data_IF_209081962076
#
_entry.id   IF_209081962076
#
_cell.length_a   1.000
_cell.length_b   1.000
_cell.length_c   1.000
_cell.angle_alpha   90.00
_cell.angle_beta   90.00
_cell.angle_gamma   90.00
#
_symmetry.space_group_name_H-M   'P 1'
#
loop_
_entity.id
_entity.type
_entity.pdbx_description
1 polymer ?
#
# COMPACT_ATOMS: atom_id res chain seq x y z
N UNK A 1 16.10 -2.64 -8.44
CA UNK A 1 15.94 -4.02 -7.15
C UNK A 1 14.45 -3.73 -6.44
N UNK A 2 13.84 -5.01 -6.55
CA UNK A 2 12.71 -5.06 -5.65
C UNK A 2 13.03 -4.91 -4.31
N UNK A 3 13.11 -4.35 -2.75
CA UNK A 3 13.51 -4.68 -1.85
C UNK A 3 12.50 -5.91 -1.43
N UNK A 4 13.25 -6.48 -0.30
CA UNK A 4 12.36 -7.65 0.27
C UNK A 4 11.55 -7.26 1.29
N UNK A 5 10.04 -8.07 1.27
CA UNK A 5 8.55 -7.69 1.76
C UNK A 5 9.16 -7.13 3.43
N UNK A 6 9.88 -7.85 4.08
CA UNK A 6 10.35 -7.30 5.72
C UNK A 6 11.13 -5.64 5.76
N UNK A 7 11.73 -5.39 4.34
CA UNK A 7 11.86 -3.55 4.07
C UNK A 7 10.75 -2.97 4.87
N UNK A 8 9.50 -3.34 4.19
CA UNK A 8 8.02 -2.53 4.06
C UNK A 8 7.49 -2.64 5.63
N UNK A 9 7.64 -4.36 5.82
CA UNK A 9 6.49 -4.49 7.12
C UNK A 9 7.26 -4.47 8.64
N UNK A 10 8.21 -4.29 8.47
CA UNK A 10 8.95 -4.24 10.32
C UNK A 10 9.10 -5.61 10.56
N UNK A 11 9.29 -6.73 9.36
CA UNK A 11 9.24 -7.85 9.55
C UNK A 11 10.30 -8.20 10.22
N UNK A 12 10.60 -8.94 11.72
CA UNK A 12 11.34 -9.82 12.33
C UNK A 12 12.07 -11.38 12.21
N UNK A 13 13.04 -11.25 11.44
CA UNK A 13 13.43 -12.68 10.65
C UNK A 13 13.36 -13.63 11.77
N UNK A 14 12.97 -14.39 10.87
CA UNK A 14 12.69 -16.06 12.24
C UNK A 14 11.49 -16.17 13.09
N UNK A 15 10.55 -14.75 13.41
CA UNK A 15 9.15 -15.09 13.90
C UNK A 15 8.39 -15.86 13.11
N UNK A 16 7.50 -16.05 13.71
CA UNK A 16 5.97 -16.56 13.87
C UNK A 16 4.92 -16.01 13.48
N UNK A 17 4.71 -15.56 11.97
CA UNK A 17 4.42 -14.04 11.90
C UNK A 17 3.60 -15.34 9.85
N UNK A 18 2.40 -14.57 9.99
CA UNK A 18 2.17 -14.63 8.51
C UNK A 18 2.97 -14.53 7.17
N UNK A 19 3.62 -13.08 7.34
CA UNK A 19 4.48 -12.65 6.56
C UNK A 19 5.78 -13.61 6.40
N UNK A 20 6.45 -14.01 7.50
CA UNK A 20 7.24 -15.50 7.36
C UNK A 20 7.03 -16.38 6.27
N UNK A 21 5.45 -16.89 6.93
CA UNK A 21 5.21 -18.16 5.77
C UNK A 21 4.88 -17.59 4.64
N UNK A 22 4.97 -16.16 4.21
CA UNK A 22 4.21 -15.98 2.50
C UNK A 22 5.80 -15.40 2.25
N UNK A 23 6.91 -15.59 2.85
CA UNK A 23 8.21 -15.03 2.49
C UNK A 23 8.32 -16.31 1.94
N UNK A 24 8.47 -17.37 3.01
CA UNK A 24 8.71 -18.77 2.81
C UNK A 24 8.36 -19.30 1.44
N UNK A 25 6.60 -19.15 1.47
CA UNK A 25 6.07 -19.37 0.46
C UNK A 25 6.20 -19.16 -1.46
N UNK A 26 6.38 -17.69 -1.26
CA UNK A 26 6.68 -16.73 -2.04
C UNK A 26 7.62 -16.21 -2.39
N UNK A 27 8.33 -16.50 -2.06
CA UNK A 27 9.96 -15.65 -1.68
C UNK A 27 10.10 -14.05 -1.45
N UNK A 28 11.09 -13.88 -0.87
CA UNK A 28 11.28 -12.61 -0.39
C UNK A 28 10.78 -11.51 -0.75
N UNK A 29 10.70 -11.13 -2.37
CA UNK A 29 10.27 -10.32 -2.72
C UNK A 29 8.83 -10.63 -3.60
N UNK A 30 8.43 -11.43 -3.49
CA UNK A 30 7.02 -12.04 -3.89
C UNK A 30 7.41 -12.47 -5.03
N UNK A 31 8.87 -13.20 -5.45
CA UNK A 31 9.10 -13.29 -6.90
C UNK A 31 8.57 -14.41 -7.72
N UNK A 32 7.30 -15.56 -6.88
CA UNK A 32 7.34 -16.64 -7.07
C UNK A 32 5.15 -16.20 -7.83
N UNK A 33 4.87 -15.14 -7.39
CA UNK A 33 3.60 -13.86 -7.74
C UNK A 33 3.67 -13.63 -8.95
N UNK A 34 2.52 -13.74 -9.83
CA UNK A 34 2.73 -12.99 -11.06
C UNK A 34 2.09 -11.68 -10.93
N UNK A 35 2.31 -11.00 -11.90
CA UNK A 35 1.57 -9.09 -11.61
C UNK A 35 0.20 -8.88 -10.73
N UNK A 36 -0.77 -10.10 -11.85
CA UNK A 36 -2.39 -10.01 -11.55
C UNK A 36 -2.24 -10.30 -9.73
N UNK A 37 -1.86 -11.89 -9.36
CA UNK A 37 -1.73 -11.43 -8.01
C UNK A 37 -1.31 -10.59 -6.88
N UNK A 38 -0.33 -10.09 -7.40
CA UNK A 38 -0.01 -9.15 -6.33
C UNK A 38 -0.99 -8.11 -6.78
N UNK A 39 -1.09 -7.48 -7.58
CA UNK A 39 -2.48 -6.46 -7.89
C UNK A 39 -4.12 -6.82 -7.32
N UNK A 40 -4.25 -8.21 -7.00
CA UNK A 40 -5.25 -8.84 -6.21
C UNK A 40 -4.77 -8.75 -4.21
N UNK A 41 -3.83 -8.91 -4.44
CA UNK A 41 -3.25 -8.75 -2.98
C UNK A 41 -3.58 -7.24 -2.39
N UNK A 42 -2.70 -6.32 -3.19
CA UNK A 42 -2.95 -5.17 -3.07
C UNK A 42 -4.70 -4.35 -2.92
N UNK A 43 -5.59 -4.65 -3.84
CA UNK A 43 -6.91 -4.66 -3.83
C UNK A 43 -7.64 -5.03 -2.77
N UNK A 44 -7.22 -6.41 -2.26
CA UNK A 44 -8.42 -6.83 -0.69
C UNK A 44 -7.45 -5.72 0.44
N UNK A 45 -5.86 -5.74 0.16
CA UNK A 45 -5.41 -4.71 1.39
C UNK A 45 -6.26 -3.97 1.47
N UNK A 46 -6.26 -3.03 0.13
CA UNK A 46 -6.86 -1.40 0.23
C UNK A 46 -8.44 -1.38 1.26
N UNK A 47 -9.27 -2.46 0.40
CA UNK A 47 -10.22 -2.36 0.81
C UNK A 47 -10.12 -2.84 2.18
N UNK A 48 -9.82 -3.79 2.65
CA UNK A 48 -9.90 -4.20 4.04
C UNK A 48 -9.44 -3.11 4.83
N UNK A 49 -8.48 -1.89 4.51
CA UNK A 49 -7.89 -1.06 4.96
C UNK A 49 -9.16 0.28 5.15
N UNK A 50 -9.55 0.31 3.78
CA UNK A 50 -10.54 1.13 3.70
C UNK A 50 -11.80 1.18 5.08
N UNK A 51 -12.25 -0.33 4.83
CA UNK A 51 -13.29 -0.69 5.78
C UNK A 51 -13.11 -0.58 7.59
N UNK A 52 -11.92 0.05 7.65
CA UNK A 52 -11.89 0.49 9.21
C UNK A 52 -11.88 2.11 9.34
N UNK A 53 -11.53 2.35 8.30
CA UNK A 53 -11.52 4.16 8.36
C UNK A 53 -12.90 4.62 8.86
N UNK A 54 -13.14 5.73 9.37
CA UNK A 54 -14.29 6.08 9.57
C UNK A 54 -14.80 7.34 8.79
N UNK A 55 -16.15 7.53 8.56
CA UNK A 55 -16.33 9.12 7.76
C UNK A 55 -16.71 8.35 5.94
N UNK A 56 -17.17 9.53 5.54
CA UNK A 56 -18.22 9.85 3.96
C UNK A 56 -16.65 9.66 2.88
N UNK A 57 -16.76 9.31 2.09
CA UNK A 57 -16.12 9.33 0.90
C UNK A 57 -17.00 10.40 -0.12
N UNK A 58 -16.02 11.77 -0.10
CA UNK A 58 -16.84 12.72 -0.47
C UNK A 58 -17.17 12.45 -2.33
N UNK A 59 -18.37 12.86 -2.51
CA UNK A 59 -18.91 12.90 -3.78
C UNK A 59 -18.22 12.49 -5.07
N UNK A 60 -17.19 13.88 -5.02
CA UNK A 60 -15.88 14.41 -5.97
C UNK A 60 -15.19 13.12 -6.19
N UNK A 61 -14.64 12.57 -4.93
CA UNK A 61 -13.71 11.50 -5.09
C UNK A 61 -14.09 10.24 -5.69
N UNK A 62 -15.18 10.03 -5.30
CA UNK A 62 -15.90 8.55 -6.37
C UNK A 62 -15.67 8.85 -7.88
N UNK A 63 -16.05 10.19 -8.21
CA UNK A 63 -16.03 10.48 -9.77
C UNK A 63 -14.71 9.67 -10.29
N UNK A 64 -13.94 10.99 -9.28
CA UNK A 64 -12.38 10.94 -9.86
C UNK A 64 -11.63 9.16 -9.96
N UNK A 65 -12.29 8.14 -9.01
CA UNK A 65 -11.74 7.09 -8.80
C UNK A 65 -12.31 6.48 -10.11
N UNK A 66 -13.49 6.41 -10.80
CA UNK A 66 -13.84 5.92 -12.37
C UNK A 66 -12.75 6.85 -13.26
N UNK A 67 -12.87 7.90 -13.26
CA UNK A 67 -11.68 8.79 -14.67
C UNK A 67 -10.63 7.87 -14.67
N UNK A 68 -9.72 7.71 -13.15
CA UNK A 68 -8.31 7.12 -12.93
C UNK A 68 -8.22 5.84 -13.98
N UNK A 69 -9.31 5.14 -14.36
CA UNK A 69 -9.35 3.75 -15.09
C UNK A 69 -8.87 3.80 -16.26
N UNK A 70 -8.96 5.71 -17.40
CA UNK A 70 -8.80 6.36 -18.03
C UNK A 70 -6.80 6.29 -18.45
N UNK A 71 -6.04 6.45 -16.96
CA UNK A 71 -4.79 6.42 -17.35
C UNK A 71 -4.04 5.23 -17.79
N UNK A 72 -2.97 5.54 -18.20
CA UNK A 72 -1.95 4.46 -18.30
C UNK A 72 -1.85 3.75 -16.97
N UNK A 73 -1.17 2.14 -17.35
CA UNK A 73 -1.10 1.77 -16.64
C UNK A 73 -0.31 2.30 -15.63
N UNK A 74 0.89 2.26 -16.70
CA UNK A 74 2.19 2.81 -15.41
C UNK A 74 2.03 4.37 -14.73
N UNK A 75 0.93 5.07 -14.87
CA UNK A 75 0.43 6.15 -14.23
C UNK A 75 -0.51 5.49 -12.69
N UNK A 76 -1.42 4.72 -13.17
CA UNK A 76 -1.76 4.32 -12.21
C UNK A 76 -0.89 3.20 -10.96
N UNK A 77 0.12 2.50 -11.77
CA UNK A 77 1.05 1.70 -10.73
C UNK A 77 2.16 3.45 -9.54
N UNK A 78 2.10 4.29 -10.73
CA UNK A 78 3.25 5.22 -9.84
C UNK A 78 2.13 6.00 -8.82
N UNK A 79 0.36 6.01 -9.18
CA UNK A 79 -0.18 6.99 -8.45
C UNK A 79 -0.53 5.96 -7.39
N UNK A 80 -0.81 4.32 -7.34
CA UNK A 80 -0.45 3.73 -6.19
C UNK A 80 -0.04 3.76 -5.21
N UNK A 81 1.56 3.95 -5.91
CA UNK A 81 2.79 4.13 -4.90
C UNK A 81 2.75 5.49 -4.03
N UNK A 82 2.21 6.44 -4.72
CA UNK A 82 2.31 7.81 -4.51
C UNK A 82 0.79 7.88 -2.72
N UNK A 83 0.06 7.11 -3.28
CA UNK A 83 -0.89 6.88 -2.35
C UNK A 83 -0.29 6.28 -1.31
N UNK A 84 -0.06 5.05 -1.29
CA UNK A 84 0.62 4.55 -0.34
C UNK A 84 1.43 4.84 0.66
N UNK A 85 2.69 5.92 0.29
CA UNK A 85 3.36 6.49 0.76
C UNK A 85 2.71 7.46 1.73
N UNK A 86 1.80 8.01 1.11
CA UNK A 86 1.07 9.51 1.53
C UNK A 86 0.18 8.52 3.12
N UNK A 87 -0.27 7.98 2.70
CA UNK A 87 -0.85 6.65 3.74
C UNK A 87 0.03 6.36 5.16
N UNK A 88 1.15 6.21 4.71
CA UNK A 88 2.10 5.35 5.60
C UNK A 88 3.15 6.66 6.40
N UNK A 89 2.78 7.96 5.58
CA UNK A 89 4.00 8.91 6.04
C UNK A 89 3.67 10.10 6.25
N UNK A 90 2.52 10.81 5.54
CA UNK A 90 1.87 11.75 5.28
C UNK A 90 1.08 12.79 6.80
N UNK A 91 1.03 11.81 7.70
CA UNK A 91 0.37 12.22 9.14
C UNK A 91 1.54 12.52 9.97
N UNK A 92 2.84 12.65 9.57
CA UNK A 92 3.51 13.57 10.68
C UNK A 92 3.23 14.37 11.16
N UNK A 93 3.32 15.18 12.27
CA UNK A 93 2.68 16.10 13.05
C UNK A 93 4.10 17.21 12.68
N UNK A 94 3.84 18.07 11.93
CA UNK A 94 4.30 19.59 11.71
C UNK A 94 5.08 19.94 12.81
N UNK A 95 6.56 20.01 12.92
CA UNK A 95 7.32 20.08 14.58
C UNK A 95 6.94 21.59 14.64
N UNK A 96 6.00 21.53 15.80
CA UNK A 96 5.58 22.49 16.40
C UNK A 96 6.50 23.60 16.25
N UNK A 97 5.98 24.57 15.48
CA UNK A 97 7.64 25.69 15.49
C UNK A 97 7.21 26.68 16.71
N UNK A 98 8.42 26.49 17.08
CA UNK A 98 8.77 26.82 18.64
C UNK A 98 9.30 28.36 18.78
N UNK A 99 7.93 28.75 18.72
CA UNK A 99 8.10 30.77 18.45
C UNK A 99 8.43 30.81 19.90
N UNK A 100 9.75 31.15 18.92
CA UNK A 100 10.67 32.72 20.14
C UNK A 100 10.26 33.64 19.71
#
# INVERSE_FOLDING_TARGET
MTKPIGYYTGLVPGGDSLLNSLETQYGATFERMTRREKLYLMFSLAVHLFSKEEGAIRDEITIVASDLQALLPSDQEGLMEALINQIRWGHLPEPEDSGV
#
